data_IF_694103247763
#
_entry.id   IF_694103247763
#
_cell.length_a   1.000
_cell.length_b   1.000
_cell.length_c   1.000
_cell.angle_alpha   90.00
_cell.angle_beta   90.00
_cell.angle_gamma   90.00
#
_symmetry.space_group_name_H-M   'P 1'
#
loop_
_entity.id
_entity.type
_entity.pdbx_description
1 polymer ?
#
# COMPACT_ATOMS: atom_id res chain seq x y z
N UNK A 1 31.19 19.92 47.24
CA UNK A 1 30.50 19.87 45.54
C UNK A 1 30.09 18.54 44.75
N UNK A 2 29.22 18.07 45.03
CA UNK A 2 28.87 16.65 44.84
C UNK A 2 27.95 16.00 43.64
N UNK A 3 28.24 16.05 42.99
CA UNK A 3 27.82 15.86 41.69
C UNK A 3 26.71 14.97 40.99
N UNK A 4 25.32 15.11 41.33
CA UNK A 4 23.85 14.41 41.27
C UNK A 4 24.57 13.54 39.81
N UNK A 5 23.98 12.30 40.28
CA UNK A 5 23.61 11.51 39.16
C UNK A 5 22.49 11.41 38.45
N UNK A 6 22.22 11.82 37.53
CA UNK A 6 20.68 11.89 36.37
C UNK A 6 20.25 10.35 36.37
N UNK A 7 19.51 10.08 37.05
CA UNK A 7 18.72 8.90 37.28
C UNK A 7 18.06 8.62 35.97
N UNK A 8 18.50 8.04 34.72
CA UNK A 8 17.73 7.63 33.44
C UNK A 8 16.37 6.42 34.15
N UNK A 9 15.26 7.40 34.19
CA UNK A 9 14.14 6.37 34.71
C UNK A 9 13.61 5.61 33.52
N UNK A 10 13.82 4.49 33.98
CA UNK A 10 13.13 3.04 32.96
C UNK A 10 11.46 3.66 32.79
N UNK A 11 11.73 4.21 31.28
CA UNK A 11 10.41 4.21 30.90
C UNK A 11 10.10 2.83 30.99
N UNK A 12 8.84 2.84 31.32
CA UNK A 12 7.65 1.41 31.13
C UNK A 12 7.30 0.94 29.75
N UNK A 13 7.22 0.04 29.08
CA UNK A 13 7.06 -0.35 27.77
C UNK A 13 5.30 -0.05 27.64
N UNK A 14 4.98 0.54 29.05
CA UNK A 14 3.51 1.24 28.59
C UNK A 14 3.06 2.90 27.90
N UNK A 15 4.35 3.69 28.11
CA UNK A 15 4.30 5.04 27.17
C UNK A 15 4.89 4.78 26.00
N UNK A 16 4.83 3.47 25.42
CA UNK A 16 5.92 3.28 24.40
C UNK A 16 4.51 4.39 22.86
N UNK A 17 5.39 5.45 22.60
CA UNK A 17 4.33 5.90 20.67
C UNK A 17 3.85 4.90 20.21
N UNK A 18 2.91 5.21 19.95
CA UNK A 18 1.55 3.62 18.80
C UNK A 18 2.43 3.16 17.92
N UNK A 19 3.00 4.47 17.38
CA UNK A 19 3.60 4.22 16.03
C UNK A 19 4.86 2.93 16.12
N UNK A 20 5.51 3.33 17.01
CA UNK A 20 6.72 2.35 17.88
C UNK A 20 6.30 0.89 17.92
N UNK A 21 5.19 1.05 18.85
CA UNK A 21 4.36 -0.60 18.84
C UNK A 21 3.57 -1.34 17.69
N UNK A 22 3.23 -0.23 16.69
CA UNK A 22 2.90 -1.05 15.55
C UNK A 22 4.20 -1.17 14.77
N UNK A 23 4.87 -0.82 14.96
CA UNK A 23 6.59 -1.42 14.07
C UNK A 23 6.83 -2.48 14.81
N UNK A 24 6.92 -2.63 15.81
CA UNK A 24 6.89 -3.83 16.58
C UNK A 24 6.49 -4.99 16.06
N UNK A 25 4.91 -4.90 15.91
CA UNK A 25 3.88 -5.71 15.65
C UNK A 25 4.40 -6.46 13.98
N UNK A 26 5.05 -5.45 13.37
CA UNK A 26 5.52 -5.62 11.85
C UNK A 26 6.37 -6.74 11.75
N UNK A 27 7.16 -6.78 13.14
CA UNK A 27 8.44 -7.50 12.64
C UNK A 27 7.69 -9.23 13.13
N UNK A 28 6.65 -9.88 13.87
CA UNK A 28 5.76 -10.73 13.70
C UNK A 28 5.17 -11.16 12.85
N UNK A 29 5.53 -11.00 11.61
CA UNK A 29 4.62 -11.23 10.09
C UNK A 29 5.74 -12.29 9.89
N UNK A 30 5.55 -13.21 9.70
CA UNK A 30 6.49 -14.42 8.62
C UNK A 30 6.94 -14.15 7.38
N UNK A 31 7.55 -15.21 6.67
CA UNK A 31 8.04 -14.85 5.54
C UNK A 31 6.83 -15.91 4.92
N UNK A 32 6.51 -15.79 3.56
CA UNK A 32 5.83 -16.19 3.07
C UNK A 32 4.10 -15.51 3.13
N UNK A 33 3.80 -14.79 4.09
CA UNK A 33 2.41 -13.98 4.17
C UNK A 33 2.21 -12.87 3.05
N UNK A 34 0.95 -13.86 2.54
CA UNK A 34 0.14 -12.40 1.71
C UNK A 34 -0.42 -11.49 2.59
N UNK A 35 0.61 -10.22 1.90
CA UNK A 35 -0.20 -9.16 2.36
C UNK A 35 -0.86 -8.04 1.56
N UNK A 36 -0.83 -9.05 0.53
CA UNK A 36 -1.62 -7.60 -0.57
C UNK A 36 -2.44 -9.04 -1.91
N UNK A 37 -3.32 -8.78 -2.74
CA UNK A 37 -4.05 -9.25 -3.53
C UNK A 37 -3.64 -8.22 -4.22
N UNK A 38 -3.29 -8.10 -5.58
CA UNK A 38 -2.69 -7.41 -6.96
C UNK A 38 -4.30 -7.81 -7.75
N UNK A 39 -5.26 -6.71 -8.22
CA UNK A 39 -6.02 -6.79 -9.33
C UNK A 39 -5.60 -5.28 -10.82
N UNK A 40 -5.57 -5.92 -11.88
CA UNK A 40 -5.90 -5.27 -12.79
C UNK A 40 -7.17 -5.14 -13.66
N UNK A 41 -7.39 -4.29 -14.24
CA UNK A 41 -8.68 -4.33 -15.13
C UNK A 41 -7.52 -3.76 -16.98
N UNK A 42 -8.00 -4.10 -17.62
CA UNK A 42 -7.07 -3.98 -19.24
C UNK A 42 -7.36 -2.47 -20.18
N UNK A 43 -8.20 -1.58 -19.21
CA UNK A 43 -8.03 0.03 -19.46
C UNK A 43 -8.67 0.63 -18.71
N UNK A 44 -8.44 1.72 -18.75
CA UNK A 44 -9.60 2.51 -17.82
C UNK A 44 -10.95 2.33 -18.30
N UNK A 45 -11.75 2.77 -19.48
CA UNK A 45 -12.84 2.56 -19.61
C UNK A 45 -13.45 1.00 -18.73
N UNK A 46 -12.50 0.07 -19.02
CA UNK A 46 -12.54 -0.78 -18.47
C UNK A 46 -13.40 -1.36 -16.39
N UNK A 47 -12.34 -0.09 -16.31
CA UNK A 47 -12.76 -0.08 -14.54
C UNK A 47 -14.08 0.74 -14.46
N UNK A 48 -14.88 1.13 -15.73
CA UNK A 48 -16.26 1.94 -15.42
C UNK A 48 -16.96 1.00 -16.33
N UNK A 49 -16.89 0.29 -17.09
CA UNK A 49 -17.86 -0.92 -17.82
C UNK A 49 -18.04 -1.98 -17.27
N UNK A 50 -19.32 -2.38 -17.00
CA UNK A 50 -19.74 -3.50 -16.72
C UNK A 50 -19.76 -4.72 -15.92
N UNK A 51 -21.07 -4.98 -15.80
CA UNK A 51 -21.72 -6.21 -14.70
C UNK A 51 -20.83 -7.23 -15.16
N UNK A 52 -19.69 -8.12 -15.16
CA UNK A 52 -19.00 -9.48 -15.90
C UNK A 52 -17.83 -9.15 -15.55
N UNK A 53 -17.32 -10.92 -15.76
CA UNK A 53 -16.15 -11.40 -15.09
C UNK A 53 -14.76 -11.28 -15.96
N UNK A 54 -15.05 -9.45 -16.50
CA UNK A 54 -13.86 -9.32 -17.73
C UNK A 54 -13.19 -7.96 -17.18
N UNK A 55 -13.82 -7.35 -16.83
CA UNK A 55 -13.32 -6.23 -16.43
C UNK A 55 -12.46 -6.48 -15.23
N UNK A 56 -12.19 -6.61 -14.16
CA UNK A 56 -10.88 -6.79 -13.21
C UNK A 56 -10.50 -8.51 -13.16
N UNK A 57 -8.99 -8.47 -13.35
CA UNK A 57 -8.44 -9.65 -13.45
C UNK A 57 -7.80 -9.73 -12.07
N UNK A 58 -7.60 -10.44 -11.48
CA UNK A 58 -6.47 -10.78 -10.36
C UNK A 58 -5.39 -11.31 -11.08
N UNK A 59 -4.26 -10.47 -10.71
CA UNK A 59 -2.79 -10.64 -11.23
C UNK A 59 -1.88 -11.25 -10.27
N UNK A 60 -2.24 -11.48 -9.11
CA UNK A 60 -1.25 -12.17 -8.23
C UNK A 60 -1.25 -11.88 -6.38
N UNK A 61 -0.49 -12.08 -5.91
CA UNK A 61 0.07 -11.28 -4.57
C UNK A 61 0.82 -11.08 -4.10
N UNK A 62 1.22 -10.35 -3.65
CA UNK A 62 2.56 -9.55 -2.85
C UNK A 62 2.64 -10.14 -1.72
N UNK A 63 3.58 -10.89 -1.79
CA UNK A 63 4.52 -12.34 -0.29
C UNK A 63 5.06 -11.17 0.22
N UNK A 64 5.81 -11.70 1.22
CA UNK A 64 6.91 -11.28 2.11
C UNK A 64 7.82 -12.56 1.68
N UNK A 65 8.83 -12.15 0.86
CA UNK A 65 9.96 -12.80 0.13
C UNK A 65 11.16 -12.86 1.30
N UNK A 66 10.86 -12.59 2.93
CA UNK A 66 11.88 -12.61 3.89
C UNK A 66 11.32 -11.98 5.05
N UNK A 67 11.54 -12.39 6.15
CA UNK A 67 11.64 -11.81 7.62
C UNK A 67 11.58 -10.28 7.50
N UNK A 68 10.81 -9.22 8.44
CA UNK A 68 10.83 -7.87 8.57
C UNK A 68 11.81 -7.81 9.46
N UNK A 69 12.93 -6.93 8.74
CA UNK A 69 14.14 -6.31 10.14
C UNK A 69 13.99 -4.93 10.21
N UNK A 70 14.60 -4.75 11.63
CA UNK A 70 14.61 -3.18 11.78
C UNK A 70 15.95 -2.77 11.05
N UNK A 71 15.81 -1.20 10.54
CA UNK A 71 17.17 -0.61 9.83
C UNK A 71 16.78 0.49 10.10
N UNK A 72 18.32 1.75 10.46
CA UNK A 72 18.38 2.90 10.16
C UNK A 72 17.63 3.54 9.19
N UNK A 73 17.54 2.62 7.62
CA UNK A 73 17.08 2.98 6.54
C UNK A 73 15.61 3.55 6.29
N UNK A 74 14.69 2.91 7.83
CA UNK A 74 13.36 3.45 7.29
C UNK A 74 12.91 4.54 7.31
N UNK A 75 13.57 5.94 7.65
CA UNK A 75 13.64 6.83 7.47
C UNK A 75 14.27 7.38 6.22
N UNK A 76 14.40 7.32 5.08
CA UNK A 76 14.89 7.67 3.82
C UNK A 76 14.00 6.89 2.76
N UNK A 77 13.52 5.85 3.20
CA UNK A 77 12.37 5.13 2.07
C UNK A 77 11.66 5.82 1.52
N UNK A 78 11.66 6.75 0.10
CA UNK A 78 10.88 7.51 -0.58
C UNK A 78 10.49 6.42 -1.85
N UNK A 79 9.21 5.76 -1.95
CA UNK A 79 8.49 5.44 -2.55
C UNK A 79 8.00 6.53 -4.08
N UNK A 80 8.49 6.30 -5.09
CA UNK A 80 7.76 7.01 -6.33
C UNK A 80 7.21 5.70 -7.39
N UNK A 81 5.66 6.55 -7.51
CA UNK A 81 5.16 6.05 -8.39
C UNK A 81 5.40 6.23 -9.71
N UNK A 82 4.80 5.52 -10.85
CA UNK A 82 5.67 5.98 -11.80
C UNK A 82 4.39 7.20 -12.59
N UNK A 83 5.05 7.58 -13.30
CA UNK A 83 4.00 9.17 -13.78
C UNK A 83 3.52 8.37 -14.60
N UNK A 84 1.40 8.98 -14.70
CA UNK A 84 0.49 8.72 -14.76
C UNK A 84 1.02 8.58 -16.93
N UNK A 85 1.66 9.97 -16.86
CA UNK A 85 2.45 10.28 -17.85
C UNK A 85 2.71 9.71 -18.47
N UNK A 86 3.70 8.42 -18.50
CA UNK A 86 4.53 7.85 -18.89
C UNK A 86 3.28 6.44 -19.27
N UNK A 87 2.56 6.26 -19.18
CA UNK A 87 1.67 5.59 -19.54
C UNK A 87 0.69 5.74 -20.96
N UNK A 88 0.14 7.17 -20.79
CA UNK A 88 0.06 7.48 -22.28
C UNK A 88 1.02 7.50 -23.04
N UNK A 89 2.28 7.52 -22.98
CA UNK A 89 3.01 7.64 -23.83
C UNK A 89 2.70 6.09 -24.50
N UNK A 90 2.49 5.27 -23.60
CA UNK A 90 2.68 3.31 -24.08
C UNK A 90 1.18 3.55 -24.56
N UNK A 91 -0.16 3.65 -24.05
CA UNK A 91 -1.25 4.26 -24.71
C UNK A 91 -1.82 4.87 -24.42
N UNK A 92 -1.53 6.07 -25.93
CA UNK A 92 -2.04 7.85 -25.90
C UNK A 92 -3.89 7.47 -25.72
N UNK A 93 -4.44 6.15 -26.70
CA UNK A 93 -6.15 6.45 -26.52
C UNK A 93 -6.58 6.10 -24.95
N UNK A 94 -5.77 5.94 -24.06
CA UNK A 94 -6.58 5.85 -22.37
C UNK A 94 -7.10 7.04 -22.05
N UNK A 95 -6.05 8.63 -22.59
CA UNK A 95 -6.32 9.87 -21.68
C UNK A 95 -7.24 10.31 -22.12
N UNK A 96 -8.14 9.86 -23.93
CA UNK A 96 -9.26 10.34 -23.84
C UNK A 96 -10.67 8.80 -23.12
N UNK A 97 -10.18 7.91 -22.56
CA UNK A 97 -11.24 7.18 -21.51
C UNK A 97 -11.53 7.89 -20.23
N UNK A 98 -10.09 8.43 -19.88
CA UNK A 98 -10.26 8.58 -18.00
C UNK A 98 -11.63 10.24 -18.28
N UNK A 99 -12.31 10.36 -17.16
CA UNK A 99 -13.24 10.99 -16.94
C UNK A 99 -13.27 11.24 -15.65
N UNK A 100 -14.03 12.51 -15.38
CA UNK A 100 -13.63 12.53 -13.80
C UNK A 100 -15.15 11.57 -13.04
N UNK A 101 -15.62 11.09 -13.63
CA UNK A 101 -16.00 10.34 -13.14
C UNK A 101 -14.95 9.23 -12.54
N UNK A 102 -14.09 8.53 -13.17
CA UNK A 102 -12.98 7.92 -12.57
C UNK A 102 -12.22 8.51 -11.05
N UNK A 103 -11.91 9.78 -11.56
CA UNK A 103 -11.61 10.27 -9.92
C UNK A 103 -12.06 10.08 -8.68
N UNK A 104 -13.54 9.89 -8.95
CA UNK A 104 -14.75 9.90 -7.60
C UNK A 104 -15.25 8.29 -7.95
N UNK A 105 -14.83 7.36 -8.48
CA UNK A 105 -15.42 6.31 -8.59
C UNK A 105 -14.29 4.97 -8.52
N UNK A 106 -13.06 5.32 -9.09
CA UNK A 106 -11.68 4.47 -9.19
C UNK A 106 -10.65 4.13 -7.94
N UNK A 107 -11.20 4.81 -6.53
CA UNK A 107 -10.61 4.77 -5.91
C UNK A 107 -10.01 3.45 -5.44
N UNK A 108 -9.44 3.37 -4.20
CA UNK A 108 -8.86 2.08 -3.77
C UNK A 108 -9.97 1.71 -2.58
N UNK A 109 -10.54 2.64 -1.98
CA UNK A 109 -11.92 2.12 -1.15
C UNK A 109 -12.99 1.90 -1.75
N UNK A 110 -12.83 2.31 -2.91
CA UNK A 110 -13.94 1.26 -3.93
C UNK A 110 -13.51 -0.10 -4.87
N UNK A 111 -12.75 -0.46 -4.62
CA UNK A 111 -11.76 -1.52 -5.04
C UNK A 111 -12.48 -2.86 -4.49
N UNK A 112 -13.09 -2.95 -3.44
CA UNK A 112 -14.11 -3.89 -2.96
C UNK A 112 -15.53 -3.91 -3.83
N UNK A 113 -16.06 -2.93 -4.22
CA UNK A 113 -16.97 -2.88 -5.07
C UNK A 113 -17.15 -3.41 -6.36
N UNK A 114 -15.78 -3.00 -7.22
CA UNK A 114 -15.05 -3.40 -8.28
C UNK A 114 -14.88 -5.18 -8.07
N UNK A 115 -14.12 -5.91 -6.75
CA UNK A 115 -14.17 -7.19 -6.41
C UNK A 115 -15.83 -7.71 -5.99
N UNK A 116 -16.18 -7.18 -5.44
CA UNK A 116 -17.81 -8.53 -5.02
C UNK A 116 -18.88 -7.87 -6.16
N UNK A 117 -18.91 -7.10 -7.19
CA UNK A 117 -19.62 -7.57 -8.37
C UNK A 117 -19.11 -8.56 -8.95
N UNK A 118 -18.75 -9.76 -8.64
CA UNK A 118 -18.32 -10.88 -8.98
C UNK A 118 -19.05 -12.14 -8.33
#
# INVERSE_FOLDING_TARGET
PTAEAKKLSHGSAADEPAHLAFLRELLRIPKGTALYDVFAVPSPAAAMGGKGRESVHRVGSIVTASAFIRSAAESNLCFWHQRREDDYELRPEWRAQLTELHARECGAEYLARLIDQH
#
